data_IF_471561130106
#
_entry.id   IF_471561130106
#
_cell.length_a   1.000
_cell.length_b   1.000
_cell.length_c   1.000
_cell.angle_alpha   90.00
_cell.angle_beta   90.00
_cell.angle_gamma   90.00
#
_symmetry.space_group_name_H-M   'P 1'
#
loop_
_entity.id
_entity.type
_entity.pdbx_description
1 polymer ?
#
# COMPACT_ATOMS: atom_id res chain seq x y z
N UNK A 1 47.61 69.16 -30.94
CA UNK A 1 48.00 68.16 -30.85
C UNK A 1 47.12 67.23 -29.72
N UNK A 2 46.62 65.87 -29.82
CA UNK A 2 47.02 65.08 -30.85
C UNK A 2 45.39 64.73 -30.79
N UNK A 3 45.04 63.63 -31.66
CA UNK A 3 44.09 62.37 -32.11
C UNK A 3 44.00 61.50 -31.55
N UNK A 4 43.18 61.05 -30.60
CA UNK A 4 42.37 59.55 -29.94
C UNK A 4 41.63 59.28 -31.10
N UNK A 5 41.51 58.07 -32.30
CA UNK A 5 41.11 57.12 -32.81
C UNK A 5 41.78 55.72 -33.19
N UNK A 6 41.83 54.92 -32.30
CA UNK A 6 41.49 53.77 -33.79
C UNK A 6 41.87 52.41 -32.63
N UNK A 7 40.79 51.84 -31.98
CA UNK A 7 40.62 50.73 -31.46
C UNK A 7 39.22 50.03 -31.10
N UNK A 8 38.55 49.72 -32.19
CA UNK A 8 37.16 49.30 -31.77
C UNK A 8 37.00 48.53 -33.10
N UNK A 9 37.58 48.20 -33.88
CA UNK A 9 37.45 47.64 -35.19
C UNK A 9 37.16 46.11 -35.79
N UNK A 10 38.18 45.83 -35.04
CA UNK A 10 38.78 43.99 -34.74
C UNK A 10 37.67 42.89 -34.47
N UNK A 11 37.42 43.33 -33.35
CA UNK A 11 36.57 42.88 -32.12
C UNK A 11 35.00 42.05 -33.22
N UNK A 12 34.57 43.05 -33.54
CA UNK A 12 33.55 43.02 -34.03
C UNK A 12 33.13 41.79 -35.14
N UNK A 13 34.59 41.82 -35.95
CA UNK A 13 34.42 40.55 -37.10
C UNK A 13 34.50 39.23 -36.73
N UNK A 14 35.25 39.42 -35.35
CA UNK A 14 35.50 37.77 -34.48
C UNK A 14 33.83 37.19 -34.08
N UNK A 15 33.43 38.27 -33.26
CA UNK A 15 31.73 37.78 -32.87
C UNK A 15 30.71 37.76 -33.86
N UNK A 16 30.73 38.14 -35.19
CA UNK A 16 29.72 38.01 -36.23
C UNK A 16 30.73 36.57 -37.25
N UNK A 17 31.58 36.04 -37.06
CA UNK A 17 32.31 34.87 -36.98
C UNK A 17 31.58 33.40 -36.67
N UNK A 18 31.88 33.53 -35.13
CA UNK A 18 31.67 32.42 -34.32
C UNK A 18 30.00 32.46 -34.86
N UNK A 19 29.64 33.70 -34.67
CA UNK A 19 27.93 33.11 -34.51
C UNK A 19 27.30 32.68 -35.72
N UNK A 20 27.86 32.96 -37.17
CA UNK A 20 28.00 32.21 -38.05
C UNK A 20 28.23 30.61 -38.18
N UNK A 21 29.43 30.48 -37.75
CA UNK A 21 29.58 28.97 -37.97
C UNK A 21 28.87 28.48 -36.69
N UNK A 22 27.76 28.95 -35.69
CA UNK A 22 27.58 28.40 -34.91
C UNK A 22 25.95 28.00 -35.21
N UNK A 23 25.57 28.98 -36.29
CA UNK A 23 24.44 28.60 -37.20
C UNK A 23 24.34 27.70 -38.00
N UNK A 24 25.21 27.80 -38.80
CA UNK A 24 25.57 26.81 -39.44
C UNK A 24 25.84 25.31 -39.31
N UNK A 25 26.43 24.95 -38.32
CA UNK A 25 26.07 23.86 -37.23
C UNK A 25 25.57 23.39 -37.10
N UNK A 26 24.47 24.02 -36.09
CA UNK A 26 23.18 24.12 -36.01
C UNK A 26 22.29 23.39 -36.82
N UNK A 27 22.17 24.04 -38.19
CA UNK A 27 21.49 23.85 -39.07
C UNK A 27 21.41 22.57 -39.61
N UNK A 28 23.19 22.19 -40.05
CA UNK A 28 23.62 20.37 -40.14
C UNK A 28 22.90 19.73 -39.33
N UNK A 29 22.88 19.97 -37.80
CA UNK A 29 22.26 18.74 -37.00
C UNK A 29 20.75 19.38 -37.10
N UNK A 30 20.20 19.76 -37.32
CA UNK A 30 18.40 19.83 -38.07
C UNK A 30 17.81 19.20 -38.80
N UNK A 31 18.87 19.06 -40.16
CA UNK A 31 19.12 18.37 -41.48
C UNK A 31 19.05 17.23 -41.54
N UNK A 32 19.34 16.37 -40.20
CA UNK A 32 20.10 14.65 -40.56
C UNK A 32 18.67 14.01 -40.19
N UNK A 33 18.50 13.29 -41.61
CA UNK A 33 16.98 11.95 -41.79
C UNK A 33 17.30 11.19 -40.86
N UNK A 34 18.10 10.87 -40.49
CA UNK A 34 18.29 9.43 -39.47
C UNK A 34 18.48 9.29 -38.04
N UNK A 35 17.60 10.21 -37.00
CA UNK A 35 17.38 10.40 -36.00
C UNK A 35 16.41 9.90 -35.90
N UNK A 36 15.68 9.77 -36.73
CA UNK A 36 13.79 9.60 -36.11
C UNK A 36 13.18 8.15 -36.16
N UNK A 37 14.06 7.35 -36.51
CA UNK A 37 13.84 5.91 -36.96
C UNK A 37 14.73 5.01 -36.03
N UNK A 38 14.32 5.07 -34.60
CA UNK A 38 13.91 4.11 -33.63
C UNK A 38 13.25 4.44 -32.44
N UNK A 39 12.68 5.41 -32.34
CA UNK A 39 11.93 6.04 -31.41
C UNK A 39 10.68 5.61 -31.49
N UNK A 40 9.99 5.48 -32.38
CA UNK A 40 8.58 4.64 -32.37
C UNK A 40 8.23 3.06 -32.77
N UNK A 41 9.68 2.66 -32.87
CA UNK A 41 10.26 1.44 -32.37
C UNK A 41 9.89 0.78 -30.88
N UNK A 42 11.02 1.59 -30.50
CA UNK A 42 10.83 1.70 -29.04
C UNK A 42 9.61 1.79 -28.23
N UNK A 43 9.03 2.59 -28.72
CA UNK A 43 7.39 3.41 -28.07
C UNK A 43 6.50 1.87 -28.54
N UNK A 44 6.99 1.58 -29.50
CA UNK A 44 5.82 0.59 -29.62
C UNK A 44 6.32 -0.61 -29.05
N UNK A 45 7.20 -1.21 -28.58
CA UNK A 45 8.75 -2.09 -28.10
C UNK A 45 8.08 -2.20 -26.33
N UNK A 46 7.61 -0.74 -26.53
CA UNK A 46 7.45 -0.50 -24.55
C UNK A 46 5.39 -0.57 -24.29
N UNK A 47 4.81 0.08 -25.70
CA UNK A 47 4.02 -0.62 -25.45
C UNK A 47 3.25 -2.41 -25.68
N UNK A 48 4.07 -3.16 -26.09
CA UNK A 48 4.27 -4.46 -25.81
C UNK A 48 4.44 -5.35 -24.51
N UNK A 49 4.99 -4.40 -23.58
CA UNK A 49 5.19 -5.18 -22.71
C UNK A 49 4.50 -5.70 -21.98
N UNK A 50 3.58 -6.74 -22.22
CA UNK A 50 2.75 -7.82 -21.20
C UNK A 50 3.34 -8.03 -19.84
N UNK A 51 3.11 -6.57 -19.23
CA UNK A 51 3.12 -6.80 -17.91
C UNK A 51 2.82 -7.48 -17.24
N UNK A 52 2.73 -8.81 -16.77
CA UNK A 52 1.93 -9.69 -16.20
C UNK A 52 0.99 -9.17 -15.23
N UNK A 53 0.01 -9.27 -15.29
CA UNK A 53 -1.59 -8.74 -15.00
C UNK A 53 -1.06 -9.55 -13.42
N UNK A 54 -0.32 -9.02 -12.50
CA UNK A 54 -0.15 -9.20 -11.30
C UNK A 54 -1.92 -8.80 -10.58
N UNK A 55 -2.53 -10.56 -10.67
CA UNK A 55 -4.10 -10.11 -10.15
C UNK A 55 -4.13 -10.76 -8.86
N UNK A 56 -2.43 -11.09 -7.95
CA UNK A 56 -2.48 -11.79 -6.59
C UNK A 56 -2.73 -10.85 -5.40
N UNK A 57 -3.58 -11.41 -4.87
CA UNK A 57 -3.67 -10.58 -3.29
C UNK A 57 -2.94 -11.74 -2.34
N UNK A 58 -2.43 -10.81 -1.44
CA UNK A 58 -2.00 -11.29 -0.52
C UNK A 58 -2.76 -10.37 1.03
N UNK A 59 -3.32 -11.84 1.63
CA UNK A 59 -4.68 -11.54 3.38
C UNK A 59 -3.05 -11.78 3.85
N UNK A 60 -2.14 -10.20 4.70
CA UNK A 60 -1.40 -10.14 5.59
C UNK A 60 -2.02 -10.24 6.88
N UNK A 61 -1.49 -11.47 7.53
CA UNK A 61 -2.55 -11.82 8.91
C UNK A 61 -1.42 -11.24 9.74
N UNK A 62 -1.81 -10.33 10.91
CA UNK A 62 -0.74 -9.81 12.04
C UNK A 62 -1.68 -10.43 13.04
N UNK A 63 -0.73 -11.71 14.37
CA UNK A 63 -1.44 -11.84 15.24
C UNK A 63 -0.32 -12.04 16.30
N UNK A 64 -1.01 -11.81 17.94
CA UNK A 64 -0.33 -12.17 18.54
C UNK A 64 -0.57 -13.37 19.06
N UNK A 65 -1.95 -13.83 18.84
CA UNK A 65 -2.37 -15.42 19.32
C UNK A 65 -3.12 -14.88 20.65
N UNK A 66 -3.93 -14.02 21.08
CA UNK A 66 -4.28 -13.88 21.87
C UNK A 66 -5.37 -15.22 22.22
N UNK A 67 -6.48 -15.57 23.29
CA UNK A 67 -7.60 -16.00 23.24
C UNK A 67 -8.33 -15.56 22.20
N UNK A 68 -8.68 -14.31 22.38
CA UNK A 68 -9.70 -13.38 21.27
C UNK A 68 -9.46 -13.44 19.87
N UNK A 69 -7.60 -13.61 19.52
CA UNK A 69 -7.72 -14.18 18.14
C UNK A 69 -8.00 -15.24 17.75
N UNK A 70 -7.77 -16.30 18.63
CA UNK A 70 -8.03 -17.81 18.67
C UNK A 70 -9.09 -18.13 18.62
N UNK A 71 -10.45 -17.75 19.34
CA UNK A 71 -11.73 -17.57 18.80
C UNK A 71 -12.18 -16.91 17.48
N UNK A 72 -11.55 -15.71 17.36
CA UNK A 72 -12.21 -15.25 15.89
C UNK A 72 -11.69 -16.48 14.55
N UNK A 73 -10.35 -17.16 15.08
CA UNK A 73 -9.73 -18.16 13.94
C UNK A 73 -10.92 -19.05 14.15
N UNK A 74 -11.41 -19.39 15.12
CA UNK A 74 -11.94 -21.01 15.35
C UNK A 74 -13.59 -20.32 14.70
N UNK A 75 -14.25 -19.50 14.95
CA UNK A 75 -15.77 -19.50 15.13
C UNK A 75 -16.31 -18.56 13.52
N UNK A 76 -14.97 -17.48 13.21
CA UNK A 76 -15.38 -16.72 12.09
C UNK A 76 -14.72 -17.09 10.40
N UNK A 77 -13.65 -17.19 10.69
CA UNK A 77 -12.51 -17.41 9.73
C UNK A 77 -13.22 -18.61 8.90
N UNK A 78 -13.42 -19.89 9.42
CA UNK A 78 -13.81 -21.19 8.26
C UNK A 78 -14.71 -20.66 7.27
N UNK A 79 -15.44 -19.82 7.74
CA UNK A 79 -16.54 -19.19 6.87
C UNK A 79 -15.89 -17.97 5.61
N UNK A 80 -15.31 -17.28 6.32
CA UNK A 80 -14.87 -16.40 5.88
C UNK A 80 -13.86 -17.08 4.84
N UNK A 81 -12.75 -18.03 4.83
CA UNK A 81 -12.17 -18.29 4.04
C UNK A 81 -12.96 -19.28 3.08
N UNK A 82 -14.34 -19.89 3.06
CA UNK A 82 -15.16 -21.11 2.51
C UNK A 82 -15.97 -20.16 1.80
N UNK A 83 -16.30 -18.85 1.81
CA UNK A 83 -17.16 -18.05 1.06
C UNK A 83 -17.18 -17.01 0.75
N UNK A 84 -15.90 -15.72 1.20
CA UNK A 84 -15.35 -15.00 0.57
C UNK A 84 -14.72 -15.08 -0.25
N UNK A 85 -14.91 -14.42 -1.64
CA UNK A 85 -14.50 -14.15 -2.88
C UNK A 85 -12.56 -13.61 -2.73
N UNK A 86 -12.59 -12.41 -1.76
CA UNK A 86 -10.86 -11.72 -1.67
C UNK A 86 -10.55 -12.71 -0.60
N UNK A 87 -11.22 -13.83 -0.04
CA UNK A 87 -9.87 -15.18 0.37
C UNK A 87 -9.65 -15.99 0.30
N UNK A 88 -10.58 -16.58 -0.77
CA UNK A 88 -10.56 -17.57 -1.77
C UNK A 88 -9.43 -17.36 -2.72
N UNK A 89 -9.09 -15.88 -3.02
CA UNK A 89 -8.33 -15.77 -4.31
C UNK A 89 -7.32 -15.33 -4.23
N UNK A 90 -6.69 -15.23 -2.38
CA UNK A 90 -5.55 -14.88 -1.92
C UNK A 90 -4.54 -15.76 -1.54
N UNK A 91 -3.51 -15.68 -1.81
CA UNK A 91 -2.49 -15.95 -0.94
C UNK A 91 -2.46 -15.43 0.56
N UNK A 92 -1.72 -16.23 1.66
CA UNK A 92 -1.65 -15.87 2.93
C UNK A 92 -0.71 -15.74 3.73
N UNK A 93 -0.37 -14.77 4.70
CA UNK A 93 1.24 -14.36 5.15
C UNK A 93 0.57 -14.44 6.36
N UNK A 94 0.93 -15.33 7.43
CA UNK A 94 0.69 -14.98 9.10
C UNK A 94 1.90 -14.85 9.90
N UNK A 95 1.93 -13.17 10.18
CA UNK A 95 3.01 -12.80 10.75
C UNK A 95 2.06 -13.17 12.44
N UNK A 96 2.99 -13.23 13.00
CA UNK A 96 2.90 -14.52 14.77
C UNK A 96 4.21 -13.62 15.90
N UNK A 97 3.61 -12.82 17.08
CA UNK A 97 3.96 -12.05 17.50
C UNK A 97 3.93 -12.94 18.87
N UNK A 98 5.13 -13.40 19.20
CA UNK A 98 5.16 -14.45 20.34
C UNK A 98 5.97 -13.70 21.68
N UNK A 99 5.75 -14.36 23.21
CA UNK A 99 6.56 -14.12 24.29
C UNK A 99 8.16 -14.77 24.27
N UNK A 100 8.61 -14.46 25.02
CA UNK A 100 9.69 -15.40 25.02
C UNK A 100 9.31 -16.73 25.35
N UNK A 101 9.38 -17.78 24.88
CA UNK A 101 9.28 -19.20 25.58
C UNK A 101 7.73 -19.62 25.17
N UNK A 102 7.32 -18.85 24.42
CA UNK A 102 5.96 -19.51 23.92
C UNK A 102 6.47 -19.63 22.19
N UNK A 103 5.01 -20.58 22.10
CA UNK A 103 5.09 -21.63 20.58
C UNK A 103 3.70 -21.56 20.34
N UNK A 104 4.01 -21.04 18.83
CA UNK A 104 2.25 -20.97 18.24
C UNK A 104 1.65 -22.58 17.92
N UNK A 105 0.43 -22.38 18.50
CA UNK A 105 -0.31 -23.75 18.31
C UNK A 105 -0.80 -24.37 17.25
N UNK A 106 0.27 -24.87 16.16
CA UNK A 106 0.84 -25.15 14.48
C UNK A 106 -0.59 -25.89 13.86
N UNK A 107 -0.89 -27.07 14.87
CA UNK A 107 -2.20 -28.09 14.71
C UNK A 107 -3.37 -27.16 14.36
N UNK A 108 -4.04 -26.19 15.28
CA UNK A 108 -4.70 -25.30 15.10
C UNK A 108 -4.88 -24.39 14.20
N UNK A 109 -3.43 -23.44 13.73
CA UNK A 109 -3.52 -22.97 12.48
C UNK A 109 -3.21 -23.67 11.21
N UNK A 110 -2.66 -24.70 11.15
CA UNK A 110 -2.85 -25.71 9.98
C UNK A 110 -4.17 -25.84 9.79
N UNK A 111 -4.86 -26.24 10.65
CA UNK A 111 -6.74 -26.49 10.74
C UNK A 111 -7.05 -25.66 10.26
N UNK A 112 -6.68 -24.54 10.69
CA UNK A 112 -7.63 -22.88 10.11
C UNK A 112 -7.26 -22.51 8.71
N UNK A 113 -6.06 -22.89 8.62
CA UNK A 113 -5.65 -22.63 7.24
C UNK A 113 -5.44 -23.80 6.08
N UNK A 114 -6.35 -25.06 6.52
CA UNK A 114 -6.05 -25.94 5.98
C UNK A 114 -5.80 -25.81 4.23
N UNK A 115 -6.81 -25.07 4.01
CA UNK A 115 -8.02 -25.16 1.91
C UNK A 115 -6.99 -24.23 2.03
N UNK A 116 -5.84 -23.27 2.01
CA UNK A 116 -5.36 -22.04 1.61
C UNK A 116 -4.22 -22.33 1.63
N UNK A 117 -3.24 -21.56 0.85
CA UNK A 117 -2.08 -21.72 0.34
C UNK A 117 -1.94 -20.39 1.30
N UNK A 118 -0.97 -20.73 2.70
CA UNK A 118 -0.15 -19.63 3.85
C UNK A 118 0.95 -19.97 3.97
N UNK A 119 1.92 -19.03 4.75
CA UNK A 119 3.15 -19.16 5.16
C UNK A 119 2.96 -18.69 6.28
N UNK A 120 3.83 -18.58 7.52
CA UNK A 120 3.83 -18.27 8.74
C UNK A 120 5.30 -17.30 9.52
N UNK A 121 5.56 -16.43 9.45
CA UNK A 121 6.18 -16.03 10.42
C UNK A 121 6.04 -15.32 12.02
N UNK A 122 6.91 -16.03 12.33
CA UNK A 122 7.37 -16.12 13.95
C UNK A 122 8.24 -14.98 14.45
N UNK A 123 7.66 -14.23 15.19
CA UNK A 123 8.98 -13.06 15.72
C UNK A 123 8.60 -13.01 17.08
N UNK A 124 9.70 -12.27 18.01
CA UNK A 124 9.28 -11.81 19.36
C UNK A 124 8.55 -10.77 19.56
N UNK A 125 7.78 -10.64 20.22
CA UNK A 125 6.45 -9.63 20.87
C UNK A 125 7.19 -8.58 20.96
N UNK A 126 7.43 -7.39 19.92
CA UNK A 126 8.11 -6.25 20.62
C UNK A 126 6.69 -5.30 21.47
N UNK A 127 6.02 -5.36 21.94
CA UNK A 127 4.74 -4.45 22.47
C UNK A 127 3.94 -4.41 22.00
N UNK A 128 2.73 -3.34 22.20
CA UNK A 128 1.29 -3.54 21.35
C UNK A 128 1.20 -2.74 20.20
N UNK A 129 1.87 -1.42 20.15
CA UNK A 129 2.03 -0.40 19.24
C UNK A 129 3.50 -1.23 17.98
N UNK A 130 3.95 -1.39 18.74
CA UNK A 130 5.23 -2.01 17.84
C UNK A 130 5.26 -3.18 17.14
N UNK A 131 4.27 -4.39 17.17
CA UNK A 131 3.76 -5.29 16.75
C UNK A 131 3.39 -5.27 15.20
N UNK A 132 2.40 -3.75 14.96
CA UNK A 132 2.02 -3.55 14.10
C UNK A 132 3.35 -2.71 12.56
N UNK A 133 4.12 -2.10 13.76
CA UNK A 133 5.00 -1.50 13.19
C UNK A 133 6.47 -2.28 12.12
N UNK A 134 6.55 -3.33 13.32
CA UNK A 134 7.36 -4.30 13.16
C UNK A 134 6.89 -5.13 11.76
N UNK A 135 5.23 -5.36 11.69
CA UNK A 135 5.14 -6.34 10.80
C UNK A 135 4.86 -5.68 9.69
N UNK A 136 4.87 -4.31 9.18
CA UNK A 136 4.90 -3.14 8.05
C UNK A 136 6.37 -3.28 7.48
N UNK A 137 7.68 -3.08 8.39
CA UNK A 137 8.96 -2.89 8.17
C UNK A 137 9.17 -4.51 8.05
N UNK A 138 9.08 -5.47 8.43
CA UNK A 138 9.47 -6.95 8.25
C UNK A 138 9.17 -6.97 6.68
N UNK A 139 7.82 -6.59 6.10
CA UNK A 139 7.15 -6.92 5.06
C UNK A 139 7.98 -6.40 4.03
N UNK A 140 8.19 -5.15 4.05
CA UNK A 140 9.02 -4.66 3.19
C UNK A 140 10.73 -5.00 2.90
N UNK A 141 11.38 -4.99 4.65
CA UNK A 141 12.67 -5.56 4.46
C UNK A 141 12.93 -6.70 3.77
N UNK A 142 12.31 -7.66 3.91
CA UNK A 142 12.40 -9.22 3.41
C UNK A 142 11.51 -9.23 2.30
N UNK A 143 11.07 -8.25 1.46
CA UNK A 143 10.39 -8.31 0.02
C UNK A 143 9.22 -9.23 -0.08
N UNK A 144 8.34 -9.47 1.01
CA UNK A 144 6.80 -10.43 1.41
C UNK A 144 6.30 -10.10 0.54
N UNK A 145 5.98 -8.82 -0.17
CA UNK A 145 5.46 -7.90 -0.97
C UNK A 145 5.29 -8.02 -2.79
N UNK A 146 6.41 -8.29 -2.57
CA UNK A 146 7.09 -8.24 -4.20
C UNK A 146 6.60 -8.40 -5.23
N UNK A 147 5.75 -9.81 -4.86
CA UNK A 147 5.01 -11.11 -5.83
C UNK A 147 3.11 -9.96 -6.19
N UNK A 148 3.13 -9.58 -5.06
CA UNK A 148 1.15 -9.23 -5.26
C UNK A 148 1.34 -7.83 -5.53
N UNK A 149 -0.02 -7.95 -6.28
CA UNK A 149 -0.52 -6.46 -6.73
C UNK A 149 -1.01 -5.65 -5.11
N UNK A 150 -1.80 -6.21 -4.44
CA UNK A 150 -2.28 -5.91 -3.41
C UNK A 150 -1.68 -6.65 -2.41
N UNK A 151 -1.87 -6.54 -1.08
CA UNK A 151 -1.77 -6.31 0.39
C UNK A 151 -2.85 -6.20 1.17
N UNK A 152 -3.42 -7.13 1.99
CA UNK A 152 -4.32 -6.63 2.61
C UNK A 152 -3.72 -7.10 4.03
N UNK A 153 -3.69 -6.35 5.10
CA UNK A 153 -3.34 -6.15 5.99
C UNK A 153 -4.62 -6.53 7.12
N UNK A 154 -4.62 -7.28 8.24
CA UNK A 154 -5.98 -7.61 8.99
C UNK A 154 -5.56 -8.04 10.10
N UNK A 155 -6.05 -8.34 11.10
CA UNK A 155 -6.27 -8.75 12.21
C UNK A 155 -7.38 -10.24 12.19
N UNK A 156 -6.81 -10.99 13.34
CA UNK A 156 -8.13 -11.92 13.28
C UNK A 156 -9.57 -11.74 13.87
N UNK A 157 -9.60 -10.60 14.26
CA UNK A 157 -10.28 -9.64 14.60
C UNK A 157 -11.04 -8.52 14.27
N UNK A 158 -10.34 -8.47 12.72
CA UNK A 158 -10.79 -7.59 11.65
C UNK A 158 -11.23 -8.38 10.16
N UNK A 159 -12.31 -8.42 10.12
CA UNK A 159 -13.08 -9.35 8.97
C UNK A 159 -13.91 -8.38 8.17
N UNK A 160 -13.65 -9.14 6.69
CA UNK A 160 -14.05 -8.24 5.33
C UNK A 160 -15.82 -8.46 5.67
N UNK A 161 -16.57 -8.19 5.69
CA UNK A 161 -18.08 -8.10 5.50
C UNK A 161 -18.77 -8.50 4.31
N UNK A 162 -18.33 -7.40 3.45
CA UNK A 162 -18.23 -7.20 2.26
C UNK A 162 -16.99 -6.84 1.26
N UNK A 163 -16.64 -8.37 0.34
CA UNK A 163 -15.54 -7.73 -0.53
C UNK A 163 -15.78 -7.40 -1.31
N UNK A 164 -16.81 -7.24 -2.22
CA UNK A 164 -17.50 -6.42 -3.36
C UNK A 164 -16.55 -5.26 -3.17
N UNK A 165 -16.98 -4.38 -1.82
CA UNK A 165 -16.08 -2.83 -1.99
C UNK A 165 -14.69 -3.01 -2.40
N UNK A 166 -14.14 -3.61 -1.52
CA UNK A 166 -12.88 -3.88 -1.69
C UNK A 166 -12.29 -4.09 -3.32
N UNK A 167 -12.96 -5.24 -3.92
CA UNK A 167 -13.41 -5.64 -5.13
C UNK A 167 -13.11 -4.10 -6.06
N UNK A 168 -14.07 -3.59 -6.14
CA UNK A 168 -14.59 -2.67 -6.44
C UNK A 168 -13.43 -1.25 -7.07
N UNK A 169 -12.53 -0.76 -5.59
CA UNK A 169 -11.42 -0.04 -5.63
C UNK A 169 -10.45 -0.86 -5.86
N UNK A 170 -9.77 -1.74 -5.42
CA UNK A 170 -8.55 -2.72 -6.19
C UNK A 170 -8.51 -2.84 -7.76
N UNK A 171 -9.74 -2.81 -8.37
CA UNK A 171 -10.20 -2.59 -9.97
C UNK A 171 -9.61 -1.33 -10.50
N UNK A 172 -9.94 -0.33 -9.57
CA UNK A 172 -9.37 0.88 -10.09
C UNK A 172 -8.22 1.22 -9.93
N UNK A 173 -7.64 1.15 -11.06
CA UNK A 173 -5.57 1.69 -11.57
C UNK A 173 -5.63 2.50 -10.76
N UNK A 174 -6.60 4.11 -10.42
CA UNK A 174 -5.69 5.07 -10.15
C UNK A 174 -5.78 5.13 -8.35
N UNK A 175 -6.38 3.92 -7.91
CA UNK A 175 -6.28 3.95 -6.44
C UNK A 175 -4.73 2.73 -6.33
N UNK A 176 -4.80 3.09 -5.15
CA UNK A 176 -2.98 2.80 -4.66
C UNK A 176 -3.16 2.19 -3.06
N UNK A 177 -4.45 3.02 -2.35
CA UNK A 177 -4.65 2.41 -1.18
C UNK A 177 -5.99 2.34 -0.61
N UNK A 178 -6.22 1.49 0.24
CA UNK A 178 -7.97 1.88 0.79
C UNK A 178 -7.11 1.77 2.13
N UNK A 179 -8.00 2.47 3.17
CA UNK A 179 -8.09 2.69 4.38
C UNK A 179 -8.94 3.04 5.28
N UNK A 180 -9.16 2.46 6.44
CA UNK A 180 -9.89 3.49 7.33
C UNK A 180 -9.36 4.11 8.26
N UNK A 181 -10.07 5.08 8.63
CA UNK A 181 -9.80 6.46 9.73
C UNK A 181 -9.91 5.37 10.70
N UNK A 182 -9.31 6.45 11.91
CA UNK A 182 -9.43 6.30 13.35
C UNK A 182 -10.55 7.50 13.60
N UNK A 183 -10.62 8.78 13.21
CA UNK A 183 -11.37 9.51 13.83
C UNK A 183 -12.71 9.24 13.16
N UNK A 184 -13.66 9.21 12.35
CA UNK A 184 -14.51 9.38 12.19
C UNK A 184 -14.55 10.69 11.14
N UNK A 185 -13.86 11.20 10.64
CA UNK A 185 -13.44 12.13 9.98
C UNK A 185 -13.89 12.15 8.83
N UNK A 186 -15.31 12.94 8.15
CA UNK A 186 -15.81 12.60 6.74
C UNK A 186 -13.99 13.19 6.00
N UNK A 187 -14.23 12.24 4.96
CA UNK A 187 -13.60 12.63 3.53
C UNK A 187 -14.70 13.45 2.30
N UNK A 188 -14.70 14.40 2.23
CA UNK A 188 -15.35 14.95 1.32
C UNK A 188 -14.99 14.67 -0.20
N UNK A 189 -14.73 14.61 -0.52
CA UNK A 189 -13.81 14.04 -1.32
C UNK A 189 -13.67 13.04 -1.96
N UNK A 190 -13.76 11.80 -0.85
CA UNK A 190 -13.63 10.24 -1.07
C UNK A 190 -12.30 10.16 -1.49
N UNK A 191 -11.59 10.77 -1.49
CA UNK A 191 -9.73 11.08 -1.50
C UNK A 191 -8.88 11.85 -1.05
N UNK A 192 -7.79 11.85 -1.17
CA UNK A 192 -7.12 13.25 -0.82
C UNK A 192 -7.24 13.54 0.99
N UNK A 193 -7.58 12.17 1.48
CA UNK A 193 -8.18 12.56 3.30
C UNK A 193 -6.59 13.28 4.01
N UNK A 194 -6.15 13.97 3.98
CA UNK A 194 -4.83 14.33 4.59
C UNK A 194 -4.78 14.36 6.04
N UNK A 195 -6.63 14.76 6.35
CA UNK A 195 -6.60 14.71 8.27
C UNK A 195 -7.02 13.52 8.58
N UNK A 196 -7.01 12.42 7.79
CA UNK A 196 -7.38 10.98 8.41
C UNK A 196 -5.77 10.52 8.66
N UNK A 197 -6.52 9.29 9.86
CA UNK A 197 -5.31 8.74 10.51
C UNK A 197 -5.34 7.30 10.16
N UNK A 198 -4.65 6.76 9.68
CA UNK A 198 -4.60 5.29 8.52
C UNK A 198 -4.74 4.30 10.05
N UNK A 199 -6.01 3.68 10.04
CA UNK A 199 -6.27 2.74 10.81
C UNK A 199 -4.90 1.76 10.94
N UNK A 200 -4.15 0.83 11.31
CA UNK A 200 -3.60 -0.05 11.38
C UNK A 200 -3.61 -1.73 11.40
N UNK A 201 -4.88 -1.89 11.94
CA UNK A 201 -5.53 -3.15 12.02
C UNK A 201 -6.08 -3.78 10.11
N UNK A 202 -6.44 -2.81 9.77
CA UNK A 202 -6.90 -2.63 8.54
C UNK A 202 -6.25 -1.66 7.52
N UNK A 203 -5.65 -2.44 6.78
CA UNK A 203 -5.47 -1.56 5.17
C UNK A 203 -5.38 -2.68 3.71
N UNK A 204 -5.32 -1.81 2.85
CA UNK A 204 -5.30 -2.61 1.90
C UNK A 204 -4.53 -1.59 0.91
N UNK A 205 -3.31 -1.91 0.64
CA UNK A 205 -2.56 -1.14 -0.67
C UNK A 205 -2.03 -1.57 -1.82
N UNK A 206 -1.23 -1.09 -3.11
CA UNK A 206 -0.65 -1.71 -4.09
C UNK A 206 0.63 -1.80 -3.23
N UNK A 207 1.85 -2.26 -2.99
CA UNK A 207 3.20 -2.40 -2.14
C UNK A 207 3.85 -1.76 -3.03
N UNK A 208 3.77 -1.58 -4.77
CA UNK A 208 4.84 -1.02 -5.50
C UNK A 208 4.84 0.98 -5.21
N UNK A 209 3.65 1.27 -4.86
CA UNK A 209 3.19 2.72 -3.75
C UNK A 209 3.69 3.20 -2.82
N UNK A 210 4.34 1.95 -2.01
CA UNK A 210 5.65 3.05 -1.07
C UNK A 210 6.45 2.24 -0.99
N UNK A 211 7.38 3.05 -0.76
CA UNK A 211 8.70 2.80 -0.55
C UNK A 211 9.23 2.13 0.76
N UNK A 212 10.54 1.27 0.29
CA UNK A 212 10.69 1.00 1.69
C UNK A 212 11.63 2.36 2.89
N UNK A 213 11.85 3.20 1.87
CA UNK A 213 12.40 4.38 2.65
C UNK A 213 11.56 5.12 3.37
N UNK A 214 10.22 5.01 2.77
CA UNK A 214 9.32 6.06 3.60
C UNK A 214 8.68 4.68 4.62
N UNK A 215 8.32 3.75 4.85
CA UNK A 215 8.49 2.75 6.11
C UNK A 215 9.30 3.10 6.93
N UNK A 216 10.81 2.75 6.25
CA UNK A 216 12.13 3.32 7.59
C UNK A 216 12.05 4.68 8.14
N UNK A 217 11.68 5.91 7.63
CA UNK A 217 11.51 7.31 7.73
C UNK A 217 10.63 7.27 8.53
N UNK A 218 8.65 6.69 8.48
CA UNK A 218 7.81 6.89 9.23
C UNK A 218 8.23 5.88 11.06
N UNK A 219 8.97 4.78 10.73
CA UNK A 219 9.24 4.04 11.54
C UNK A 219 10.31 4.72 12.54
N UNK A 220 11.02 5.19 12.54
CA UNK A 220 12.15 6.29 13.26
C UNK A 220 11.62 7.48 13.99
N UNK A 221 10.42 7.98 12.83
CA UNK A 221 9.60 9.31 13.85
C UNK A 221 8.76 9.20 14.64
N UNK A 222 8.28 8.10 14.36
CA UNK A 222 6.75 7.60 15.10
C UNK A 222 6.70 6.30 16.01
N UNK A 223 6.26 6.83 17.33
CA UNK A 223 5.86 5.61 18.20
C UNK A 223 4.94 4.77 18.18
N UNK A 224 3.60 5.43 17.78
CA UNK A 224 2.53 4.76 17.41
C UNK A 224 2.33 4.41 16.11
N UNK A 225 1.73 3.26 16.33
CA UNK A 225 1.56 2.31 14.94
C UNK A 225 0.63 3.14 13.66
N UNK A 226 -0.23 3.96 13.85
CA UNK A 226 -1.28 4.58 13.27
C UNK A 226 -0.76 5.97 13.00
N UNK A 227 0.03 6.53 13.65
CA UNK A 227 1.02 7.92 13.13
C UNK A 227 2.14 7.41 12.17
N UNK A 228 2.73 6.03 12.46
CA UNK A 228 3.90 5.43 11.76
C UNK A 228 3.24 5.03 10.38
N UNK A 229 1.98 4.12 10.20
CA UNK A 229 1.02 4.15 8.91
C UNK A 229 0.52 5.30 8.48
N UNK A 230 0.25 6.41 9.16
CA UNK A 230 -0.58 7.24 8.38
C UNK A 230 0.26 8.51 7.43
N UNK A 231 2.17 8.13 8.06
CA UNK A 231 3.41 8.65 7.58
C UNK A 231 3.94 7.79 6.46
N UNK A 232 4.18 6.60 6.69
CA UNK A 232 4.31 5.52 5.44
C UNK A 232 3.28 5.74 4.20
N UNK A 233 2.48 6.17 4.20
CA UNK A 233 1.29 6.35 3.29
C UNK A 233 0.88 7.44 3.08
N UNK A 234 1.59 8.48 3.70
CA UNK A 234 1.19 9.61 3.33
C UNK A 234 1.18 9.99 1.85
N UNK A 235 2.51 9.34 1.29
CA UNK A 235 2.47 9.49 -0.56
C UNK A 235 1.19 8.73 -1.31
N UNK A 236 0.38 8.08 -0.90
CA UNK A 236 -1.00 7.83 -1.52
C UNK A 236 -1.85 8.61 -1.21
N UNK A 237 -1.88 8.91 0.15
CA UNK A 237 -3.04 10.19 -0.14
C UNK A 237 -2.74 11.51 -0.12
N UNK A 238 -1.41 12.10 -0.49
CA UNK A 238 -1.02 13.28 -0.99
C UNK A 238 -1.68 13.14 -2.43
N UNK A 239 -1.07 12.23 -2.95
CA UNK A 239 -1.41 11.39 -5.04
C UNK A 239 -2.81 12.16 -4.97
N UNK A 240 -4.07 11.23 -3.95
CA UNK A 240 -5.23 11.47 -4.49
C UNK A 240 -5.71 9.72 -4.73
N UNK A 241 -5.24 9.42 -4.37
CA UNK A 241 -4.67 7.50 -5.34
C UNK A 241 -5.54 6.70 -4.13
N UNK A 242 -5.78 7.33 -2.53
CA UNK A 242 -6.22 6.94 -1.53
C UNK A 242 -7.71 6.25 -1.71
N UNK A 243 -8.72 5.52 -0.97
CA UNK A 243 -9.99 5.57 -0.51
C UNK A 243 -10.35 4.92 0.46
N UNK A 244 -10.97 5.65 1.27
CA UNK A 244 -11.59 5.09 2.61
C UNK A 244 -12.37 3.99 3.06
N UNK A 245 -12.68 3.05 3.77
CA UNK A 245 -13.38 2.50 4.21
C UNK A 245 -14.79 2.96 4.73
N UNK A 246 -16.02 2.95 4.30
CA UNK A 246 -17.12 3.64 4.37
C UNK A 246 -17.71 3.66 5.59
N UNK A 247 -18.47 4.16 6.41
CA UNK A 247 -18.99 3.67 7.98
C UNK A 247 -18.32 3.15 8.55
N UNK A 248 -17.19 3.17 8.51
CA UNK A 248 -16.44 2.81 9.84
C UNK A 248 -16.62 3.38 11.03
N UNK A 249 -17.30 4.66 11.23
CA UNK A 249 -17.78 5.08 12.33
C UNK A 249 -19.01 4.47 12.95
N UNK A 250 -19.15 4.97 14.92
CA UNK A 250 -18.87 5.75 15.51
C UNK A 250 -17.37 4.87 16.16
N UNK A 251 -16.20 5.63 16.20
CA UNK A 251 -15.03 4.90 16.89
C UNK A 251 -15.23 5.44 18.32
N UNK A 252 -15.85 6.03 19.01
CA UNK A 252 -15.95 5.84 20.46
C UNK A 252 -14.94 6.29 21.02
N UNK A 253 -13.70 7.44 20.72
CA UNK A 253 -12.48 7.74 21.05
C UNK A 253 -11.62 6.70 21.19
N UNK A 254 -11.68 5.33 20.81
CA UNK A 254 -10.74 4.37 20.35
C UNK A 254 -10.48 4.11 18.56
N UNK A 255 -9.38 3.80 18.27
CA UNK A 255 -9.33 3.26 16.76
C UNK A 255 -9.93 2.53 16.66
N UNK A 256 -11.34 2.10 16.49
CA UNK A 256 -11.56 0.54 15.98
C UNK A 256 -12.76 1.06 15.08
N UNK A 257 -12.99 0.56 13.54
CA UNK A 257 -13.79 0.13 13.06
C UNK A 257 -14.98 -0.68 13.07
N UNK A 258 -16.36 0.01 13.68
CA UNK A 258 -17.26 -0.51 14.08
C UNK A 258 -18.72 -0.16 13.80
N UNK A 259 -18.59 0.50 12.95
CA UNK A 259 -19.96 1.09 12.12
C UNK A 259 -20.92 -0.11 11.57
N UNK A 260 -21.88 -0.24 11.72
CA UNK A 260 -23.04 -1.50 11.10
C UNK A 260 -22.92 -1.24 9.71
N UNK A 261 -22.90 -0.31 9.04
CA UNK A 261 -23.20 -0.51 7.55
C UNK A 261 -21.49 -0.60 6.94
N UNK A 262 -20.71 -0.56 7.92
CA UNK A 262 -18.80 -0.97 7.11
C UNK A 262 -18.81 -1.96 6.65
N UNK A 263 -18.06 -2.55 5.70
CA UNK A 263 -17.95 -3.43 4.61
C UNK A 263 -16.46 -4.46 5.09
N UNK A 264 -15.92 -3.53 6.33
CA UNK A 264 -15.01 -4.06 7.20
C UNK A 264 -15.41 -4.23 8.65
N UNK A 265 -15.13 -4.75 9.60
CA UNK A 265 -15.10 -4.60 11.15
C UNK A 265 -14.10 -5.05 11.80
N UNK A 266 -13.58 -4.24 13.16
CA UNK A 266 -12.41 -4.79 13.95
C UNK A 266 -13.46 -4.28 15.00
N UNK A 267 -13.67 -5.53 16.16
CA UNK A 267 -13.96 -5.83 17.28
C UNK A 267 -13.51 -6.86 18.30
N UNK A 268 -13.23 -6.63 19.47
CA UNK A 268 -12.64 -7.73 20.76
C UNK A 268 -13.54 -8.64 21.35
N UNK A 269 -15.06 -8.22 20.35
CA UNK A 269 -16.17 -9.26 21.50
C UNK A 269 -16.62 -10.40 20.53
N UNK A 270 -15.95 -11.35 20.40
CA UNK A 270 -17.08 -12.49 19.72
C UNK A 270 -18.39 -12.16 19.62
N UNK A 271 -19.11 -12.31 20.10
CA UNK A 271 -20.85 -12.41 20.61
C UNK A 271 -21.32 -10.99 19.55
N UNK A 272 -20.37 -10.02 18.91
CA UNK A 272 -21.31 -9.18 18.44
C UNK A 272 -20.95 -9.60 16.62
N UNK A 273 -20.34 -10.76 16.59
CA UNK A 273 -20.52 -10.65 15.30
C UNK A 273 -20.53 -12.22 15.08
N UNK A 274 -20.15 -13.43 16.08
CA UNK A 274 -20.82 -14.38 16.26
C UNK A 274 -22.51 -14.59 16.31
N UNK A 275 -23.60 -15.37 15.75
CA UNK A 275 -23.13 -16.18 14.29
C UNK A 275 -23.24 -15.30 13.38
N UNK A 276 -23.41 -14.34 12.81
CA UNK A 276 -23.78 -13.10 12.00
C UNK A 276 -22.65 -13.73 10.89
N UNK A 277 -21.06 -13.48 11.47
CA UNK A 277 -20.09 -13.97 10.41
C UNK A 277 -20.34 -15.01 9.43
N UNK A 278 -21.13 -16.07 9.52
CA UNK A 278 -21.24 -17.20 8.94
C UNK A 278 -22.54 -16.94 7.87
N UNK A 279 -22.59 -15.92 7.53
CA UNK A 279 -23.91 -15.78 7.08
C UNK A 279 -23.64 -14.66 6.00
N UNK A 280 -22.88 -13.36 6.16
CA UNK A 280 -22.11 -12.52 5.27
C UNK A 280 -22.28 -12.91 3.78
N UNK A 281 -21.47 -14.00 3.46
CA UNK A 281 -21.38 -14.86 1.79
C UNK A 281 -22.46 -15.32 1.53
N UNK A 282 -23.73 -15.67 2.18
CA UNK A 282 -24.68 -16.64 1.62
C UNK A 282 -25.61 -15.99 0.85
#
# INVERSE_FOLDING_TARGET
MQPYRHLHSKSLKRLSLIILVLLVVVSWFVSWPYLHEPMDQLMASLNTVNIPQRKKSLIFVTTHLSETHYTFFEKCWPSLLAKGDIYRQSDFLVLITLSEGTEPNWEFLNATFANTNYTAQVVKNPGYHQGAVLALTKGYLNNWFDDYEWVIRVNPDVLIRNDSFLFERMDDAKIQGVFADCFNRDCPTGNHCSSAKIHTDFFAIRPEAVSLQDVMEANKAKIHAELMATQAFSGIVNAGTDSWVPGAGPHNGNCRIRGEASPVIHTNVIRNVYPACLSWYD
#
